data_IF_522876474224
#
_entry.id   IF_522876474224
#
_cell.length_a   1.000
_cell.length_b   1.000
_cell.length_c   1.000
_cell.angle_alpha   90.00
_cell.angle_beta   90.00
_cell.angle_gamma   90.00
#
_symmetry.space_group_name_H-M   'P 1'
#
loop_
_entity.id
_entity.type
_entity.pdbx_description
1 polymer ?
#
# COMPACT_ATOMS: atom_id res chain seq x y z
N UNK A 1 -4.75 5.19 -18.47
CA UNK A 1 -4.77 3.82 -17.97
C UNK A 1 -3.69 3.87 -17.81
N UNK A 2 -3.02 3.43 -16.64
CA UNK A 2 -1.51 3.31 -15.87
C UNK A 2 -0.84 1.63 -16.90
N UNK A 3 -1.57 1.07 -17.10
CA UNK A 3 -1.21 -0.21 -17.67
C UNK A 3 -0.53 0.22 -19.26
N UNK A 4 -0.95 0.98 -19.33
CA UNK A 4 -0.53 1.52 -21.32
C UNK A 4 0.84 2.48 -21.21
N UNK A 5 1.21 2.82 -20.21
CA UNK A 5 2.97 3.33 -20.07
C UNK A 5 3.44 2.15 -20.23
N UNK A 6 3.43 0.68 -19.42
CA UNK A 6 3.86 -0.46 -19.42
C UNK A 6 3.96 -1.35 -20.27
N UNK A 7 3.39 -1.26 -21.33
CA UNK A 7 2.68 -2.75 -22.22
C UNK A 7 1.44 -3.32 -21.87
N UNK A 8 0.80 -2.89 -20.31
CA UNK A 8 -0.13 -3.69 -20.02
C UNK A 8 -1.15 -3.35 -20.66
N UNK A 9 -2.80 -3.89 -20.41
CA UNK A 9 -4.26 -3.40 -20.91
C UNK A 9 -5.23 -3.45 -19.71
N UNK A 10 -4.70 -3.14 -18.51
CA UNK A 10 -5.58 -3.04 -17.69
C UNK A 10 -4.68 -1.60 -16.78
N UNK A 11 -5.64 -1.07 -15.70
CA UNK A 11 -5.12 -0.08 -15.05
C UNK A 11 -5.93 0.59 -13.39
N UNK A 12 -5.31 1.31 -12.75
CA UNK A 12 -5.67 1.20 -11.44
C UNK A 12 -6.66 1.83 -11.04
N UNK A 13 -7.90 1.25 -10.21
CA UNK A 13 -8.64 1.44 -9.67
C UNK A 13 -9.00 2.59 -8.95
N UNK A 14 -9.60 3.66 -9.29
CA UNK A 14 -10.36 4.60 -8.11
C UNK A 14 -11.20 5.13 -7.98
N UNK A 15 -11.63 4.90 -6.51
CA UNK A 15 -13.06 5.19 -6.58
C UNK A 15 -13.71 6.03 -4.75
N UNK A 16 -14.48 6.37 -4.83
CA UNK A 16 -15.19 7.33 -3.89
C UNK A 16 -16.32 7.12 -3.36
N UNK A 17 -16.36 7.19 -1.87
CA UNK A 17 -17.48 6.92 -1.53
C UNK A 17 -17.71 8.18 -0.45
N UNK A 18 -18.76 8.65 -1.09
CA UNK A 18 -19.10 10.53 -0.44
C UNK A 18 -19.86 10.02 0.90
N UNK A 19 -18.99 10.96 2.21
CA UNK A 19 -20.14 10.70 3.08
C UNK A 19 -20.82 11.79 3.73
N UNK A 20 -21.34 12.06 4.70
CA UNK A 20 -22.20 13.00 5.31
C UNK A 20 -20.96 14.11 6.33
N UNK A 21 -20.25 13.78 6.60
CA UNK A 21 -19.33 14.71 7.38
C UNK A 21 -18.20 15.01 7.24
N UNK A 22 -18.31 16.30 7.20
CA UNK A 22 -17.24 17.29 6.47
C UNK A 22 -16.22 17.19 7.45
N UNK A 23 -14.93 17.35 6.62
CA UNK A 23 -13.83 17.03 7.19
C UNK A 23 -13.00 16.37 6.18
N UNK A 24 -11.61 16.53 6.27
CA UNK A 24 -10.48 16.23 5.19
C UNK A 24 -10.81 14.75 5.30
N UNK A 25 -11.29 13.64 3.74
CA UNK A 25 -10.91 12.76 3.40
C UNK A 25 -9.67 11.70 3.87
N UNK A 26 -10.19 10.55 3.93
CA UNK A 26 -8.81 9.77 3.83
C UNK A 26 -8.69 8.68 2.62
N UNK A 27 -7.80 8.44 2.06
CA UNK A 27 -7.68 7.34 1.03
C UNK A 27 -6.92 5.97 1.73
N UNK A 28 -7.62 4.64 1.62
CA UNK A 28 -6.89 3.55 1.70
C UNK A 28 -6.42 3.17 -0.02
N UNK A 29 -5.00 2.27 -0.26
CA UNK A 29 -4.40 1.95 -1.13
C UNK A 29 -4.11 0.28 -0.78
N UNK A 30 -4.09 -0.14 -2.10
CA UNK A 30 -3.86 -1.60 -1.75
C UNK A 30 -3.26 -2.04 -3.59
N UNK A 31 -2.23 -2.99 -3.80
CA UNK A 31 -2.38 -3.40 -5.24
C UNK A 31 -2.57 -4.64 -5.69
N UNK A 32 -2.83 -4.81 -7.48
CA UNK A 32 -3.94 -5.95 -7.30
C UNK A 32 -2.82 -6.89 -8.22
N UNK A 33 -1.93 -6.38 -8.10
CA UNK A 33 -0.49 -7.10 -8.92
C UNK A 33 -0.08 -8.30 -7.91
N UNK A 34 0.39 -9.48 -8.30
CA UNK A 34 1.21 -10.60 -7.21
C UNK A 34 2.80 -11.13 -7.76
N UNK A 35 3.51 -11.27 -7.39
CA UNK A 35 4.77 -12.14 -8.02
C UNK A 35 4.40 -13.27 -8.95
N UNK A 36 5.08 -13.91 -9.17
CA UNK A 36 5.28 -15.11 -9.95
C UNK A 36 5.86 -15.90 -9.23
N UNK A 37 5.50 -17.45 -8.98
CA UNK A 37 4.57 -17.99 -9.83
C UNK A 37 3.44 -18.03 -9.41
N UNK A 38 2.03 -17.42 -9.86
CA UNK A 38 0.74 -17.10 -9.27
C UNK A 38 -0.65 -18.21 -10.57
N UNK A 39 0.16 -18.58 -11.00
CA UNK A 39 -1.14 -19.13 -12.30
C UNK A 39 -1.23 -20.10 -11.71
N UNK A 40 -2.91 -20.64 -11.94
CA UNK A 40 -3.43 -21.70 -11.45
C UNK A 40 -3.45 -21.69 -9.50
N UNK A 41 -2.65 -20.97 -9.09
CA UNK A 41 -3.37 -20.68 -7.90
C UNK A 41 -4.26 -21.12 -7.31
N UNK A 42 -4.41 -21.47 -5.92
CA UNK A 42 -5.42 -22.27 -4.94
C UNK A 42 -5.19 -22.08 -3.59
N UNK A 43 -6.48 -21.46 -2.88
CA UNK A 43 -5.98 -21.15 -1.40
C UNK A 43 -6.64 -22.61 -0.75
N UNK A 44 -6.00 -22.77 0.26
CA UNK A 44 -6.46 -23.93 1.76
C UNK A 44 -6.15 -22.98 2.86
N UNK A 45 -7.04 -22.78 3.60
CA UNK A 45 -7.99 -22.58 4.77
C UNK A 45 -7.43 -23.93 5.53
N UNK A 46 -6.42 -23.71 6.36
CA UNK A 46 -6.02 -24.83 7.71
C UNK A 46 -7.50 -24.72 9.10
N UNK A 47 -7.09 -25.48 9.60
CA UNK A 47 -8.20 -25.46 10.90
C UNK A 47 -7.89 -24.12 11.52
N UNK A 48 -6.37 -24.15 11.78
CA UNK A 48 -6.03 -22.61 13.27
C UNK A 48 -6.27 -21.31 12.40
N UNK A 49 -6.86 -21.27 11.17
CA UNK A 49 -7.67 -20.13 10.30
C UNK A 49 -5.87 -19.85 9.40
N UNK A 50 -5.03 -20.13 9.19
CA UNK A 50 -4.33 -20.02 8.46
C UNK A 50 -4.56 -20.29 6.93
N UNK A 51 -4.24 -19.29 6.12
CA UNK A 51 -4.48 -19.66 4.37
C UNK A 51 -3.19 -19.50 3.76
N UNK A 52 -3.09 -20.69 2.84
CA UNK A 52 -1.53 -20.78 2.20
C UNK A 52 -2.34 -21.11 0.85
N UNK A 53 -1.13 -21.03 -0.30
CA UNK A 53 -1.39 -22.17 -1.45
C UNK A 53 -1.22 -23.27 -1.62
N UNK A 54 -1.54 -23.89 -2.43
CA UNK A 54 -1.89 -25.39 -2.50
C UNK A 54 -1.02 -25.43 -3.67
N UNK A 55 0.35 -26.28 -3.53
CA UNK A 55 0.99 -26.47 -4.17
C UNK A 55 2.31 -25.37 -4.44
N UNK A 56 2.84 -25.41 -6.00
CA UNK A 56 4.18 -24.41 -6.19
C UNK A 56 3.73 -22.55 -6.92
N UNK A 57 2.97 -22.16 -6.33
CA UNK A 57 2.40 -20.62 -6.17
C UNK A 57 2.60 -20.31 -5.14
N UNK A 58 2.70 -19.05 -5.74
CA UNK A 58 2.15 -18.14 -4.30
C UNK A 58 0.85 -17.81 -4.07
N UNK A 59 0.47 -17.83 -2.61
CA UNK A 59 -0.96 -17.30 -2.57
C UNK A 59 -1.25 -15.94 -3.01
N UNK A 60 -0.16 -14.78 -3.11
CA UNK A 60 -0.92 -13.19 -3.42
C UNK A 60 -1.60 -12.86 -2.26
N UNK A 61 -1.55 -13.75 -0.80
CA UNK A 61 -1.79 -12.37 0.07
C UNK A 61 -1.45 -11.21 0.04
N UNK A 62 -0.18 -11.03 -0.64
CA UNK A 62 0.48 -9.63 -1.10
C UNK A 62 -0.37 -9.19 -2.58
N UNK A 63 -1.09 -8.61 -2.79
CA UNK A 63 -1.81 -7.36 -1.54
C UNK A 63 -3.16 -7.82 -1.86
N UNK A 64 -3.37 -9.28 -2.10
CA UNK A 64 -4.94 -8.94 -2.13
C UNK A 64 -5.63 -9.43 -1.05
N UNK A 65 -4.75 -9.62 -0.01
CA UNK A 65 -5.49 -9.58 1.96
C UNK A 65 -5.59 -7.74 1.92
N UNK A 66 -5.11 -6.40 1.48
CA UNK A 66 -4.77 -5.18 1.58
C UNK A 66 -6.53 -5.01 0.77
N UNK A 67 -6.75 -5.53 -0.26
CA UNK A 67 -7.68 -5.30 -0.72
C UNK A 67 -9.08 -5.54 -0.19
N UNK A 68 -8.89 -6.93 0.39
CA UNK A 68 -10.11 -7.86 0.77
C UNK A 68 -10.52 -6.77 2.16
N UNK A 69 -9.41 -6.73 2.86
CA UNK A 69 -9.74 -5.71 4.41
C UNK A 69 -10.16 -4.22 3.85
N UNK A 70 -10.22 -3.43 2.97
CA UNK A 70 -10.60 -2.34 2.72
C UNK A 70 -11.66 -2.63 2.37
N UNK A 71 -12.50 -3.45 1.63
CA UNK A 71 -13.60 -3.87 0.90
C UNK A 71 -14.19 -4.41 1.81
N UNK A 72 -13.83 -4.85 2.78
CA UNK A 72 -15.05 -5.30 4.09
C UNK A 72 -15.07 -4.43 5.01
N UNK A 73 -14.23 -3.30 5.07
CA UNK A 73 -14.41 -2.64 6.13
C UNK A 73 -15.19 -1.37 5.58
N UNK A 74 -15.06 -1.05 4.35
CA UNK A 74 -16.25 0.00 3.53
C UNK A 74 -17.44 -0.82 3.54
N UNK A 75 -17.58 -1.91 3.57
CA UNK A 75 -19.06 -2.73 3.69
C UNK A 75 -19.58 -2.44 5.12
N UNK A 76 -18.50 -2.53 6.11
CA UNK A 76 -19.06 -2.16 7.56
C UNK A 76 -19.17 -1.13 7.64
N UNK A 77 -18.77 0.05 7.41
CA UNK A 77 -19.32 1.43 7.07
C UNK A 77 -20.21 1.75 7.07
N UNK A 78 -21.01 1.02 5.26
CA UNK A 78 -22.30 0.96 4.53
C UNK A 78 -23.33 0.30 5.79
N UNK A 79 -22.72 -0.89 5.92
CA UNK A 79 -23.89 -1.04 6.98
C UNK A 79 -24.23 -0.97 8.50
N UNK A 80 -23.16 -0.18 9.03
CA UNK A 80 -23.94 0.54 10.05
C UNK A 80 -24.72 1.44 10.07
N UNK A 81 -25.09 2.21 8.79
CA UNK A 81 -25.76 3.11 8.35
C UNK A 81 -25.26 4.49 9.59
N UNK A 82 -24.05 4.41 10.13
CA UNK A 82 -23.30 5.98 10.63
C UNK A 82 -22.99 7.01 9.29
N UNK A 83 -23.20 8.12 9.79
CA UNK A 83 -22.68 9.05 8.89
C UNK A 83 -20.93 8.44 9.33
N UNK A 84 -20.33 8.93 7.85
CA UNK A 84 -19.00 9.22 7.81
C UNK A 84 -18.49 10.20 6.92
N UNK A 85 -17.25 9.93 6.90
CA UNK A 85 -16.83 11.46 6.28
C UNK A 85 -16.47 10.48 4.62
N UNK A 86 -15.73 11.10 3.59
CA UNK A 86 -15.44 10.99 2.32
C UNK A 86 -13.99 10.16 2.76
N UNK A 87 -14.54 8.82 2.06
CA UNK A 87 -13.39 7.44 1.70
C UNK A 87 -12.63 7.87 0.16
N UNK A 88 -11.71 7.81 -0.02
CA UNK A 88 -11.35 7.17 -1.39
C UNK A 88 -10.39 5.98 -1.54
N UNK A 89 -10.53 5.63 -2.51
CA UNK A 89 -9.82 4.56 -2.53
C UNK A 89 -9.25 4.17 -4.14
N UNK A 90 -7.78 3.59 -3.75
CA UNK A 90 -6.77 3.87 -5.04
C UNK A 90 -6.26 2.27 -4.81
N UNK A 91 -7.36 1.01 -5.74
CA UNK A 91 -6.22 0.03 -6.24
C UNK A 91 -5.48 0.32 -7.21
N UNK A 92 -3.99 -0.37 -7.08
CA UNK A 92 -2.75 0.02 -7.89
C UNK A 92 -2.71 -1.30 -8.89
N UNK A 93 -1.43 -0.97 -9.83
CA UNK A 93 -1.20 -1.92 -10.63
C UNK A 93 0.15 -1.45 -10.69
N UNK A 94 1.19 -2.92 -11.01
CA UNK A 94 2.61 -3.45 -10.97
C UNK A 94 2.76 -2.78 -9.87
N UNK A 95 2.77 -2.84 -8.76
CA UNK A 95 3.58 -2.34 -7.52
C UNK A 95 4.55 -3.29 -7.77
N UNK A 96 4.91 -4.41 -7.67
CA UNK A 96 5.65 -5.46 -7.67
C UNK A 96 7.01 -5.28 -8.53
N UNK A 97 6.81 -4.21 -9.74
CA UNK A 97 7.56 -3.90 -11.13
C UNK A 97 7.72 -2.57 -10.46
N UNK A 98 7.89 -2.07 -8.95
CA UNK A 98 8.75 -0.92 -8.42
C UNK A 98 7.63 0.13 -8.65
N UNK A 99 6.66 0.21 -8.06
CA UNK A 99 5.26 1.31 -7.75
C UNK A 99 4.63 1.76 -9.12
N UNK A 100 5.18 1.40 -10.13
CA UNK A 100 4.72 1.90 -11.39
C UNK A 100 3.51 2.30 -11.88
N UNK A 101 2.40 1.64 -10.92
CA UNK A 101 0.82 2.51 -11.65
C UNK A 101 0.79 3.51 -10.53
N UNK A 102 0.87 3.53 -9.23
CA UNK A 102 1.10 4.42 -8.63
C UNK A 102 1.44 5.79 -8.71
N UNK A 103 3.22 5.65 -9.55
CA UNK A 103 4.21 6.57 -10.45
C UNK A 103 3.44 7.33 -11.24
N UNK A 104 2.40 6.86 -12.16
CA UNK A 104 2.00 7.21 -13.14
C UNK A 104 0.01 7.91 -12.91
N UNK A 105 -0.13 7.68 -11.60
CA UNK A 105 -1.65 7.67 -11.59
C UNK A 105 -1.60 9.76 -10.98
N UNK A 106 -2.87 9.75 -11.75
CA UNK A 106 -3.30 11.30 -11.95
C UNK A 106 -3.69 11.82 -10.47
N UNK A 107 -2.83 12.39 -9.05
CA UNK A 107 -3.19 12.91 -8.40
C UNK A 107 -3.81 13.90 -7.72
N UNK A 108 -4.40 14.66 -9.09
CA UNK A 108 -5.10 16.06 -8.73
C UNK A 108 -6.40 15.52 -8.06
N UNK A 109 -6.74 13.82 -8.64
CA UNK A 109 -8.37 13.56 -8.19
C UNK A 109 -8.01 13.14 -7.05
N UNK A 110 -6.80 13.19 -6.26
CA UNK A 110 -7.14 12.74 -5.00
C UNK A 110 -7.28 14.21 -4.00
N UNK A 111 -8.84 14.19 -2.94
CA UNK A 111 -8.67 15.49 -2.03
C UNK A 111 -8.20 15.13 -0.65
N UNK A 112 -7.98 13.78 -0.57
CA UNK A 112 -7.57 13.43 0.86
C UNK A 112 -6.32 13.57 1.33
N UNK A 113 -5.63 14.05 2.41
CA UNK A 113 -4.51 14.37 3.07
C UNK A 113 -3.48 13.74 3.27
N UNK A 114 -3.88 12.06 3.82
CA UNK A 114 -3.31 11.32 4.62
C UNK A 114 -4.03 9.96 3.56
N UNK A 115 -2.70 9.09 3.83
CA UNK A 115 -3.16 7.26 2.92
C UNK A 115 -2.79 7.05 3.90
N UNK A 116 -3.65 5.60 3.47
CA UNK A 116 -3.14 4.40 4.67
C UNK A 116 -2.77 3.28 3.83
N UNK A 117 -1.72 2.92 3.14
CA UNK A 117 -1.46 1.88 2.31
C UNK A 117 -1.27 0.65 3.26
N UNK A 118 -1.87 -0.49 2.63
CA UNK A 118 -2.01 -1.78 3.17
C UNK A 118 -1.06 -2.59 2.31
N UNK A 119 -0.01 -3.28 3.21
CA UNK A 119 1.16 -3.70 2.15
C UNK A 119 1.88 -4.37 3.07
N UNK A 120 2.86 -5.48 2.36
CA UNK A 120 3.63 -6.24 3.67
C UNK A 120 4.70 -5.27 4.15
N UNK A 121 4.83 -5.05 5.54
CA UNK A 121 6.22 -4.03 6.02
C UNK A 121 6.75 -5.67 6.23
N UNK A 122 7.97 -6.35 5.85
CA UNK A 122 9.03 -7.11 5.90
C UNK A 122 9.90 -5.86 7.54
N UNK A 123 10.44 -6.62 8.07
CA UNK A 123 11.20 -6.23 8.86
C UNK A 123 12.82 -6.30 7.91
N UNK A 124 13.26 -5.25 8.00
CA UNK A 124 14.53 -4.92 7.65
C UNK A 124 14.48 -5.13 5.73
N UNK A 125 14.13 -4.27 4.99
CA UNK A 125 14.68 -3.79 3.86
C UNK A 125 15.01 -2.56 3.90
N UNK A 126 16.06 -2.07 3.40
CA UNK A 126 16.61 -0.50 3.13
C UNK A 126 16.09 -0.52 1.74
N UNK A 127 15.26 0.26 1.58
CA UNK A 127 14.77 0.92 0.24
C UNK A 127 15.59 2.15 0.01
N UNK A 128 16.33 2.75 -1.59
CA UNK A 128 16.64 3.67 -1.39
C UNK A 128 16.03 4.24 -2.87
N UNK A 129 14.78 4.80 -2.80
CA UNK A 129 14.18 5.36 -4.06
C UNK A 129 14.89 5.92 -5.07
N UNK A 130 15.41 6.67 -5.20
CA UNK A 130 16.63 6.77 -6.58
C UNK A 130 17.95 6.78 -5.81
N UNK A 131 19.18 6.67 -6.81
CA UNK A 131 20.49 7.38 -6.76
C UNK A 131 21.09 8.27 -7.74
N UNK A 132 21.52 9.08 -7.56
CA UNK A 132 21.91 9.66 -8.67
C UNK A 132 23.41 10.08 -8.47
N UNK A 133 24.01 9.57 -9.17
CA UNK A 133 25.52 10.25 -9.21
C UNK A 133 26.31 9.96 -10.03
N UNK A 134 27.44 10.49 -10.22
CA UNK A 134 28.67 10.16 -11.15
C UNK A 134 28.25 10.75 -12.61
N UNK A 135 29.23 10.81 -13.91
CA UNK A 135 28.95 11.06 -15.09
C UNK A 135 29.78 9.86 -15.98
N UNK A 136 30.29 8.26 -15.07
CA UNK A 136 30.83 7.64 -16.03
C UNK A 136 30.74 6.26 -14.94
N UNK A 137 30.67 5.45 -15.38
CA UNK A 137 31.22 3.84 -14.58
C UNK A 137 32.28 3.61 -14.05
N UNK A 138 33.06 4.50 -14.48
CA UNK A 138 35.02 4.28 -14.10
C UNK A 138 35.11 5.87 -13.39
N UNK A 139 34.42 6.96 -12.98
CA UNK A 139 34.89 7.88 -12.70
C UNK A 139 34.27 7.88 -11.07
N UNK A 140 35.16 7.61 -9.99
CA UNK A 140 33.99 8.21 -8.59
C UNK A 140 33.42 9.46 -8.70
N UNK A 141 32.30 9.38 -8.20
CA UNK A 141 31.19 10.22 -8.03
C UNK A 141 31.95 11.29 -7.13
N UNK A 142 31.78 12.71 -7.26
CA UNK A 142 32.06 13.79 -5.81
C UNK A 142 30.84 13.97 -5.66
N UNK A 143 29.78 13.60 -5.81
CA UNK A 143 28.43 13.78 -5.19
C UNK A 143 27.27 12.85 -5.81
N UNK A 144 26.60 11.86 -5.06
CA UNK A 144 25.52 10.96 -4.55
C UNK A 144 24.80 11.88 -3.80
N UNK A 145 22.82 11.65 -4.95
CA UNK A 145 22.57 12.10 -4.24
C UNK A 145 21.17 10.82 -3.81
N UNK A 146 20.38 10.97 -2.83
CA UNK A 146 19.73 9.67 -1.98
C UNK A 146 18.47 10.63 -2.20
N UNK A 147 17.55 10.01 -2.44
CA UNK A 147 16.06 10.53 -2.03
C UNK A 147 15.31 9.28 -1.58
N UNK A 148 14.98 9.72 -0.31
CA UNK A 148 13.77 8.94 0.11
C UNK A 148 12.84 9.57 1.20
N UNK A 149 11.66 8.98 0.96
CA UNK A 149 10.21 9.44 1.75
C UNK A 149 10.62 8.49 3.51
N UNK A 150 9.93 9.54 3.81
CA UNK A 150 9.37 9.13 5.19
C UNK A 150 8.22 9.75 6.18
N UNK A 151 7.94 9.01 6.31
CA UNK A 151 6.39 9.09 7.25
C UNK A 151 7.14 9.57 9.04
N UNK A 152 6.65 10.74 9.53
CA UNK A 152 7.27 11.21 10.70
C UNK A 152 5.91 10.47 11.64
N UNK A 153 6.58 10.22 12.75
CA UNK A 153 6.41 9.67 14.08
C UNK A 153 5.25 10.62 14.74
N UNK A 154 4.90 11.84 14.19
CA UNK A 154 4.41 12.96 14.92
C UNK A 154 3.22 13.53 13.65
N UNK A 155 3.11 12.80 12.84
CA UNK A 155 2.56 12.86 11.61
C UNK A 155 0.54 12.63 11.97
N UNK A 156 -0.12 12.99 11.57
CA UNK A 156 -1.65 13.15 11.82
C UNK A 156 -1.91 11.28 11.18
N UNK A 157 -1.54 11.36 10.43
CA UNK A 157 -2.24 9.66 10.02
C UNK A 157 -1.61 8.57 11.26
N UNK A 158 -0.41 8.70 11.31
CA UNK A 158 0.11 8.00 12.86
C UNK A 158 -1.07 8.10 14.03
N UNK A 159 -0.67 9.35 14.05
CA UNK A 159 -1.94 9.84 15.47
C UNK A 159 -3.35 9.32 15.47
N UNK A 160 -3.67 9.21 14.39
CA UNK A 160 -5.07 9.09 14.02
C UNK A 160 -4.88 7.19 13.96
N UNK A 161 -4.69 6.52 13.48
CA UNK A 161 -4.13 5.03 13.51
C UNK A 161 -3.95 4.87 15.11
N UNK A 162 -3.33 5.06 15.44
CA UNK A 162 -2.68 4.65 17.20
C UNK A 162 -3.76 5.03 17.91
N UNK A 163 -4.96 6.15 17.75
CA UNK A 163 -6.11 6.59 18.58
C UNK A 163 -7.03 5.55 18.01
N UNK A 164 -7.00 4.96 17.03
CA UNK A 164 -8.25 4.29 16.71
C UNK A 164 -7.74 2.42 17.07
N UNK A 165 -6.47 2.21 16.99
CA UNK A 165 -6.22 1.16 17.90
C UNK A 165 -6.31 1.60 18.97
N UNK A 166 -6.21 2.62 19.63
CA UNK A 166 -6.75 2.23 21.37
C UNK A 166 -8.21 2.24 21.49
N UNK A 167 -8.90 2.92 20.57
CA UNK A 167 -11.00 2.62 21.23
C UNK A 167 -10.90 1.05 20.40
N UNK A 168 -10.19 0.72 19.65
CA UNK A 168 -10.35 -1.13 19.34
C UNK A 168 -9.89 -1.60 20.29
N UNK A 169 -9.31 -1.06 21.50
CA UNK A 169 -7.89 -2.35 22.07
C UNK A 169 -6.64 -2.68 21.81
N UNK A 170 -6.03 -2.20 20.38
CA UNK A 170 -5.53 -3.01 20.13
C UNK A 170 -4.05 -2.43 20.67
N UNK A 171 -2.84 -3.15 20.41
CA UNK A 171 -1.64 -2.20 20.48
C UNK A 171 -1.06 -1.52 19.04
N UNK A 172 -1.29 -0.54 18.53
CA UNK A 172 -0.71 0.26 17.60
C UNK A 172 0.83 0.39 17.40
N UNK A 173 1.40 -1.10 17.46
CA UNK A 173 3.02 -1.17 17.44
C UNK A 173 3.33 -0.10 16.18
N UNK A 174 4.48 0.31 16.28
CA UNK A 174 4.93 1.58 15.04
C UNK A 174 6.76 0.95 14.78
N UNK A 175 7.09 0.83 13.26
CA UNK A 175 8.00 0.23 13.04
C UNK A 175 8.68 0.80 12.00
N UNK A 176 9.95 1.29 11.77
CA UNK A 176 10.91 1.99 10.28
C UNK A 176 10.51 0.92 9.75
N UNK A 177 9.83 1.24 8.12
CA UNK A 177 10.56 0.11 7.38
C UNK A 177 11.29 1.13 5.87
N UNK A 178 12.28 0.72 5.48
CA UNK A 178 12.85 1.33 4.47
C UNK A 178 12.50 0.18 2.74
N UNK A 179 11.69 -0.69 2.97
CA UNK A 179 10.72 -1.27 2.16
C UNK A 179 10.14 -0.63 0.71
N UNK A 180 10.11 -0.15 0.01
CA UNK A 180 9.44 0.53 -1.31
C UNK A 180 7.91 -0.05 -1.27
N UNK A 181 6.96 1.05 -0.96
CA UNK A 181 5.56 0.71 -1.56
C UNK A 181 4.69 2.24 -2.02
N UNK A 182 3.06 1.89 -2.45
CA UNK A 182 2.58 2.75 -3.13
C UNK A 182 2.94 3.98 -2.56
N UNK A 183 3.26 4.14 -1.37
CA UNK A 183 2.80 4.87 -0.04
C UNK A 183 4.21 5.99 -0.72
N UNK A 184 4.99 5.62 -1.64
CA UNK A 184 6.29 6.81 -1.81
C UNK A 184 5.39 7.57 -2.67
N UNK A 185 4.73 7.48 -3.54
CA UNK A 185 4.29 7.86 -4.59
C UNK A 185 3.28 8.87 -3.92
N UNK A 186 2.40 8.87 -3.00
CA UNK A 186 1.19 9.58 -1.86
C UNK A 186 2.26 10.55 -1.64
N UNK A 187 3.64 10.19 -0.80
CA UNK A 187 4.60 11.10 -0.59
C UNK A 187 5.08 12.26 -1.18
N UNK A 188 5.75 11.42 -2.37
CA UNK A 188 5.82 12.57 -3.43
C UNK A 188 5.14 13.52 -4.05
N UNK A 189 3.62 13.30 -3.99
CA UNK A 189 2.42 14.45 -4.39
C UNK A 189 1.89 14.84 -3.10
N UNK A 190 2.67 14.97 -1.75
CA UNK A 190 2.14 15.86 -0.82
C UNK A 190 1.32 15.33 -0.17
N UNK A 191 0.62 14.28 -0.06
CA UNK A 191 -0.32 12.88 0.96
C UNK A 191 0.63 12.59 2.17
N UNK A 192 0.35 13.10 3.11
CA UNK A 192 0.75 12.01 4.06
C UNK A 192 0.22 10.51 4.35
N UNK A 193 1.24 9.43 4.03
CA UNK A 193 0.78 8.07 3.83
C UNK A 193 1.57 7.02 5.29
N UNK A 194 0.74 6.32 5.45
CA UNK A 194 0.78 4.95 6.75
C UNK A 194 0.99 3.78 5.82
N UNK A 195 2.09 3.17 6.27
CA UNK A 195 1.85 1.32 5.63
C UNK A 195 1.51 0.76 6.71
N UNK A 196 0.34 0.15 6.65
CA UNK A 196 -0.20 -0.70 7.49
C UNK A 196 0.01 -2.21 7.37
N UNK A 197 0.61 -3.01 8.01
CA UNK A 197 0.89 -4.45 7.82
C UNK A 197 -0.38 -5.29 7.99
N UNK A 198 -0.77 -6.13 7.27
CA UNK A 198 -1.92 -6.71 7.19
C UNK A 198 -1.71 -8.07 7.43
N UNK A 199 -0.60 -8.75 8.21
CA UNK A 199 -0.83 -10.06 8.91
C UNK A 199 -0.12 -11.21 7.99
N UNK A 200 0.37 -10.60 7.06
CA UNK A 200 1.15 -11.67 5.83
C UNK A 200 2.67 -12.27 6.43
N UNK A 201 2.75 -13.56 6.37
CA UNK A 201 4.13 -13.78 6.29
C UNK A 201 4.29 -15.08 5.09
N UNK A 202 5.76 -14.65 5.01
CA UNK A 202 6.52 -15.08 4.11
C UNK A 202 5.98 -14.83 2.77
N UNK A 203 5.51 -13.72 2.57
CA UNK A 203 4.86 -13.42 1.14
C UNK A 203 6.18 -13.12 0.17
N UNK A 204 5.87 -13.65 -1.83
CA UNK A 204 6.78 -13.94 -2.15
C UNK A 204 6.93 -15.47 -2.42
N UNK A 205 6.73 -15.81 -1.64
CA UNK A 205 6.98 -17.55 -0.98
C UNK A 205 6.20 -18.62 -1.80
N UNK A 206 6.57 -19.32 -2.05
CA UNK A 206 5.85 -20.75 -2.11
C UNK A 206 5.19 -21.33 -1.42
N UNK A 207 6.29 -21.55 0.21
CA UNK A 207 6.08 -22.04 1.08
C UNK A 207 5.14 -21.52 2.50
#
# INVERSE_FOLDING_TARGET
QAGAFYGGDTGNIFAVLDGELEGDPVIFCAHMDVVEPWSGKKSVLEKDGTIHSAGDTVLGADDISGILEILYCVQLVLDSGKPHKKIEILFTIGEELYVKGSDVFDYSKVTAKQAYVLDLSEETTFNIGTIQGGTATNIVPDCCVLTAYETTLESKSVTDFQKACEILGFSGELTGTFGGSDNNSFAKNGIEGLVLSNGMYNAHSTR
#
